data_IF_864464245110
#
_entry.id   IF_864464245110
#
_cell.length_a   1.000
_cell.length_b   1.000
_cell.length_c   1.000
_cell.angle_alpha   90.00
_cell.angle_beta   90.00
_cell.angle_gamma   90.00
#
_symmetry.space_group_name_H-M   'P 1'
#
loop_
_entity.id
_entity.type
_entity.pdbx_description
1 polymer ?
#
# COMPACT_ATOMS: atom_id res chain seq x y z
N UNK A 1 0.71 -21.20 -9.87
CA UNK A 1 0.31 -19.63 -9.67
C UNK A 1 1.94 -19.13 -10.21
N UNK A 2 3.09 -19.21 -9.67
CA UNK A 2 4.57 -19.26 -10.01
C UNK A 2 4.28 -19.18 -11.74
N UNK A 3 4.04 -20.01 -12.68
CA UNK A 3 4.10 -20.43 -13.87
C UNK A 3 3.27 -19.26 -14.50
N UNK A 4 1.89 -18.54 -13.68
CA UNK A 4 1.39 -18.14 -14.40
C UNK A 4 1.80 -15.99 -14.00
N UNK A 5 2.59 -16.33 -13.11
CA UNK A 5 2.62 -15.13 -12.85
C UNK A 5 3.93 -14.79 -14.09
N UNK A 6 5.40 -15.47 -14.28
CA UNK A 6 5.90 -16.13 -14.97
C UNK A 6 5.93 -15.60 -16.62
N UNK A 7 4.43 -16.60 -16.79
CA UNK A 7 3.85 -15.74 -18.27
C UNK A 7 2.91 -14.68 -18.61
N UNK A 8 2.71 -13.69 -17.11
CA UNK A 8 2.49 -12.40 -17.12
C UNK A 8 2.95 -11.41 -16.83
N UNK A 9 4.41 -12.11 -16.56
CA UNK A 9 5.34 -11.32 -15.95
C UNK A 9 4.86 -10.44 -14.39
N UNK A 10 4.61 -10.69 -13.96
CA UNK A 10 4.02 -10.04 -12.55
C UNK A 10 4.42 -10.79 -11.39
N UNK A 11 4.61 -10.30 -10.57
CA UNK A 11 5.08 -10.63 -9.18
C UNK A 11 3.81 -11.66 -8.51
N UNK A 12 3.98 -13.05 -8.17
CA UNK A 12 3.47 -13.59 -7.86
C UNK A 12 2.17 -13.52 -6.45
N UNK A 13 3.01 -13.15 -5.99
CA UNK A 13 1.71 -12.24 -4.73
C UNK A 13 0.72 -11.42 -5.33
N UNK A 14 1.21 -10.41 -6.15
CA UNK A 14 -0.43 -10.01 -6.65
C UNK A 14 -1.25 -10.91 -7.25
N UNK A 15 -1.09 -11.93 -7.18
CA UNK A 15 -2.25 -13.26 -7.49
C UNK A 15 -2.78 -13.58 -7.03
N UNK A 16 -2.24 -13.47 -5.25
CA UNK A 16 -3.23 -14.41 -4.47
C UNK A 16 -4.29 -12.79 -3.66
N UNK A 17 -5.77 -13.29 -3.97
CA UNK A 17 -6.40 -12.66 -3.85
C UNK A 17 -6.80 -13.03 -2.16
N UNK A 18 -6.14 -12.94 -1.23
CA UNK A 18 -7.66 -12.99 -0.09
C UNK A 18 -8.63 -12.53 -0.07
N UNK A 19 -9.43 -12.90 -0.25
CA UNK A 19 -10.73 -12.36 -0.10
C UNK A 19 -10.83 -11.30 0.64
N UNK A 20 -10.22 -10.31 1.42
CA UNK A 20 -10.09 -9.49 2.57
C UNK A 20 -11.66 -8.30 2.52
N UNK A 21 -12.59 -8.30 2.55
CA UNK A 21 -13.69 -7.62 2.66
C UNK A 21 -14.36 -7.65 4.03
N UNK A 22 -14.16 -8.25 4.94
CA UNK A 22 -14.42 -7.58 6.42
C UNK A 22 -13.71 -7.43 7.01
N UNK A 23 -13.82 -6.00 8.05
CA UNK A 23 -12.99 -5.50 9.00
C UNK A 23 -12.01 -5.89 9.93
N UNK A 24 -12.69 -7.61 10.20
CA UNK A 24 -11.67 -8.56 10.94
C UNK A 24 -10.89 -9.13 10.39
N UNK A 25 -10.80 -9.32 8.89
CA UNK A 25 -9.36 -9.57 8.25
C UNK A 25 -8.30 -8.80 7.94
N UNK A 26 -8.76 -7.69 7.69
CA UNK A 26 -8.08 -6.14 8.30
C UNK A 26 -7.25 -6.47 9.28
N UNK A 27 -8.08 -6.89 10.67
CA UNK A 27 -7.66 -6.86 11.93
C UNK A 27 -6.55 -7.62 11.72
N UNK A 28 -7.24 -9.04 11.94
CA UNK A 28 -5.89 -10.04 11.72
C UNK A 28 -4.48 -9.74 11.28
N UNK A 29 -4.74 -9.39 9.73
CA UNK A 29 -3.54 -8.63 9.27
C UNK A 29 -2.52 -7.91 9.97
N UNK A 30 -3.34 -6.96 10.92
CA UNK A 30 -2.80 -5.46 11.51
C UNK A 30 -2.30 -6.50 12.78
N UNK A 31 -3.10 -7.27 13.32
CA UNK A 31 -1.87 -8.17 14.55
C UNK A 31 -1.13 -8.96 14.21
N UNK A 32 -0.78 -9.90 13.23
CA UNK A 32 0.01 -10.30 12.49
C UNK A 32 1.07 -9.51 12.44
N UNK A 33 0.96 -7.97 11.88
CA UNK A 33 1.99 -7.10 11.94
C UNK A 33 2.62 -6.30 13.38
N UNK A 34 1.71 -6.62 14.28
CA UNK A 34 2.13 -5.56 15.33
C UNK A 34 3.56 -6.56 16.09
N UNK A 35 2.95 -7.76 15.80
CA UNK A 35 3.55 -8.70 16.80
C UNK A 35 5.20 -9.13 15.83
N UNK A 36 5.15 -8.91 14.90
CA UNK A 36 6.66 -9.43 13.73
C UNK A 36 7.74 -7.63 14.10
N UNK A 37 6.69 -6.45 14.01
CA UNK A 37 7.33 -5.31 14.25
C UNK A 37 6.86 -4.23 15.65
N UNK A 38 7.59 -4.59 16.64
CA UNK A 38 7.51 -4.16 17.91
C UNK A 38 7.70 -2.58 18.09
N UNK A 39 7.78 -2.10 17.44
CA UNK A 39 7.59 -0.38 16.71
C UNK A 39 6.18 -0.04 16.41
N UNK A 40 5.44 -0.79 16.10
CA UNK A 40 4.04 -0.45 15.39
C UNK A 40 3.31 0.35 16.32
N UNK A 41 2.50 1.80 16.24
CA UNK A 41 2.16 2.47 16.68
C UNK A 41 0.47 3.22 16.30
N UNK A 42 -0.19 3.62 17.28
CA UNK A 42 -1.63 3.68 16.42
C UNK A 42 -1.88 5.26 16.92
N UNK A 43 -2.07 5.98 15.87
CA UNK A 43 -2.45 7.21 16.43
C UNK A 43 -3.96 8.04 15.99
N UNK A 44 -4.70 8.56 16.21
CA UNK A 44 -5.87 9.53 16.22
C UNK A 44 -5.30 10.79 15.38
N UNK A 45 -5.56 10.58 14.04
CA UNK A 45 -5.42 11.42 12.55
C UNK A 45 -6.37 11.89 12.27
N UNK A 46 -6.08 13.75 12.09
CA UNK A 46 -7.24 14.60 11.39
C UNK A 46 -7.23 14.29 10.23
N UNK A 47 -7.94 13.95 9.20
CA UNK A 47 -8.22 13.76 7.39
C UNK A 47 -8.25 15.26 7.15
N UNK A 48 -7.29 16.27 6.34
CA UNK A 48 -8.09 17.52 6.17
C UNK A 48 -8.02 17.30 4.62
N UNK A 49 -7.74 16.54 3.81
CA UNK A 49 -7.95 16.43 2.39
C UNK A 49 -9.24 17.18 1.82
N UNK A 50 -10.36 17.35 2.56
CA UNK A 50 -11.59 18.18 2.23
C UNK A 50 -11.15 18.90 3.41
N UNK A 51 -11.10 20.57 3.10
CA UNK A 51 -10.82 21.34 4.23
C UNK A 51 -12.16 21.87 5.13
N UNK A 52 -13.29 21.70 4.42
CA UNK A 52 -14.55 21.52 4.54
C UNK A 52 -15.20 20.97 5.45
N UNK A 53 -14.32 19.54 5.41
CA UNK A 53 -15.13 18.45 6.35
C UNK A 53 -13.53 17.28 6.81
N UNK A 54 -13.14 18.19 7.50
CA UNK A 54 -12.19 17.06 8.50
C UNK A 54 -12.93 15.83 9.38
N UNK A 55 -12.09 14.87 8.55
CA UNK A 55 -12.47 13.57 9.38
C UNK A 55 -11.62 12.92 10.23
N UNK A 56 -11.67 12.62 11.53
CA UNK A 56 -11.28 12.09 12.35
C UNK A 56 -10.97 10.09 12.09
N UNK A 57 -9.48 9.70 11.60
CA UNK A 57 -9.35 8.41 11.62
C UNK A 57 -8.37 7.69 12.22
N UNK A 58 -7.96 6.75 12.38
CA UNK A 58 -7.02 5.71 13.05
C UNK A 58 -6.04 5.81 12.53
N UNK A 59 -4.71 5.77 12.35
CA UNK A 59 -3.59 5.61 11.52
C UNK A 59 -2.42 4.05 12.29
N UNK A 60 -2.22 3.83 11.61
CA UNK A 60 -1.45 2.52 12.03
C UNK A 60 0.24 3.41 11.23
N UNK A 61 1.44 3.26 12.59
CA UNK A 61 2.77 3.80 11.75
C UNK A 61 4.04 2.42 12.50
N UNK A 62 4.40 1.97 11.72
CA UNK A 62 5.55 1.08 11.59
C UNK A 62 6.76 2.05 12.37
N UNK A 63 7.63 1.79 13.20
CA UNK A 63 8.53 2.39 12.83
C UNK A 63 9.91 1.73 12.21
N UNK A 64 9.45 2.06 10.96
CA UNK A 64 10.71 1.00 9.53
C UNK A 64 10.47 2.67 8.73
N UNK A 65 12.02 3.26 8.68
CA UNK A 65 12.32 4.25 7.55
C UNK A 65 12.04 3.65 6.21
N UNK A 66 12.30 2.65 6.16
CA UNK A 66 12.26 1.97 4.94
C UNK A 66 10.76 1.96 4.12
N UNK A 67 10.02 1.05 4.95
CA UNK A 67 8.60 1.57 5.00
C UNK A 67 7.79 2.96 4.46
N UNK A 68 8.24 3.48 5.53
CA UNK A 68 7.97 5.30 4.97
C UNK A 68 7.99 5.53 3.75
N UNK A 69 9.23 5.21 2.89
CA UNK A 69 9.79 5.64 1.69
C UNK A 69 8.97 4.95 0.88
N UNK A 70 8.43 3.45 1.03
CA UNK A 70 7.15 3.20 0.08
C UNK A 70 5.74 3.03 0.37
N UNK A 71 5.27 3.64 1.27
CA UNK A 71 4.40 4.39 1.66
C UNK A 71 3.77 5.67 1.24
N UNK A 72 5.14 6.30 1.48
CA UNK A 72 5.06 7.60 0.30
C UNK A 72 5.11 7.79 -0.93
N UNK A 73 5.75 6.92 -1.82
CA UNK A 73 5.86 6.52 -3.51
C UNK A 73 3.99 6.40 -3.67
N UNK A 74 3.38 5.03 -2.45
CA UNK A 74 2.31 5.02 -2.67
C UNK A 74 1.28 6.16 -2.82
N UNK A 75 1.20 7.01 -1.64
CA UNK A 75 0.66 8.03 -1.58
C UNK A 75 0.74 9.03 -2.81
N UNK A 76 2.22 9.24 -3.18
CA UNK A 76 2.14 10.11 -4.57
C UNK A 76 1.40 9.43 -5.73
N UNK A 77 1.56 8.10 -5.91
CA UNK A 77 1.08 7.20 -7.09
C UNK A 77 -0.92 7.87 -6.79
N UNK A 78 -1.51 7.52 -5.99
CA UNK A 78 -2.55 8.07 -5.50
C UNK A 78 -3.51 8.78 -5.79
N UNK A 79 -2.17 9.80 -5.53
CA UNK A 79 -2.48 11.29 -5.69
C UNK A 79 -2.49 11.67 -7.39
N UNK A 80 -1.03 11.06 -7.72
CA UNK A 80 -1.55 11.04 -9.74
C UNK A 80 -2.66 10.54 -10.31
N UNK A 81 -2.93 9.63 -9.63
CA UNK A 81 -4.51 8.81 -10.02
C UNK A 81 -5.47 9.93 -10.29
N UNK A 82 -5.56 10.21 -8.81
CA UNK A 82 -6.79 11.02 -8.22
C UNK A 82 -6.89 12.45 -9.60
N UNK A 83 -5.45 13.23 -9.71
CA UNK A 83 -5.11 14.23 -10.30
C UNK A 83 -5.58 14.03 -12.05
N UNK A 84 -5.53 12.86 -12.28
CA UNK A 84 -5.43 12.26 -13.61
C UNK A 84 -4.43 12.79 -14.23
N UNK A 85 -2.80 12.30 -13.85
CA UNK A 85 -1.41 12.53 -14.02
C UNK A 85 -0.95 11.12 -14.78
N UNK A 86 -1.75 9.58 -14.05
CA UNK A 86 -1.86 8.78 -14.56
C UNK A 86 -3.10 8.17 -14.75
N UNK A 87 -3.22 6.80 -15.57
CA UNK A 87 -4.65 6.16 -15.90
C UNK A 87 -4.85 5.11 -14.51
N UNK A 88 -5.52 4.29 -14.81
CA UNK A 88 -6.10 3.81 -13.88
C UNK A 88 -4.92 2.15 -14.17
N UNK A 89 -4.98 2.40 -16.03
CA UNK A 89 -4.00 1.35 -15.92
C UNK A 89 -2.56 1.40 -16.05
N UNK A 90 -2.11 2.50 -16.02
CA UNK A 90 -0.55 2.59 -15.77
C UNK A 90 -0.87 2.70 -14.05
N UNK A 91 -1.44 3.06 -13.26
CA UNK A 91 -1.63 2.47 -11.84
C UNK A 91 -1.51 1.24 -11.61
N UNK A 92 -2.51 0.32 -12.16
CA UNK A 92 -2.42 -1.47 -11.92
C UNK A 92 -1.28 -1.93 -12.86
N UNK A 93 -0.44 -1.55 -13.32
CA UNK A 93 1.17 -1.77 -14.27
C UNK A 93 1.77 -1.81 -13.11
N UNK A 94 1.62 -0.37 -12.80
CA UNK A 94 2.78 0.22 -11.43
C UNK A 94 3.35 -1.07 -10.10
N UNK A 95 1.43 -1.08 -10.18
CA UNK A 95 1.27 -2.12 -8.35
C UNK A 95 1.53 -3.63 -9.04
N UNK A 96 1.17 -4.09 -9.80
CA UNK A 96 1.34 -5.67 -10.53
C UNK A 96 3.33 -6.02 -10.13
N UNK A 97 3.68 -4.74 -11.51
CA UNK A 97 5.60 -4.84 -11.37
C UNK A 97 6.06 -4.21 -9.90
N UNK A 98 5.53 -4.26 -9.21
CA UNK A 98 6.17 -3.63 -7.66
C UNK A 98 6.93 -4.75 -7.30
N UNK A 99 8.06 -4.52 -6.77
CA UNK A 99 9.07 -3.60 -6.36
C UNK A 99 9.99 -2.98 -7.84
N UNK A 100 10.31 -3.34 -8.75
CA UNK A 100 10.92 -2.69 -10.10
C UNK A 100 10.43 -1.95 -10.23
N UNK A 101 9.01 -1.52 -10.22
CA UNK A 101 8.07 -0.17 -11.18
C UNK A 101 8.42 0.84 -9.60
N UNK A 102 9.31 0.50 -8.30
CA UNK A 102 9.30 1.15 -7.23
C UNK A 102 10.69 2.65 -8.02
N UNK A 103 10.21 3.83 -7.42
CA UNK A 103 11.41 4.85 -7.82
C UNK A 103 13.11 4.31 -7.67
N UNK A 104 13.13 3.97 -6.55
CA UNK A 104 14.41 3.31 -6.46
C UNK A 104 14.66 2.20 -7.65
N UNK A 105 14.23 1.64 -8.29
CA UNK A 105 13.98 0.28 -9.32
C UNK A 105 14.34 -0.90 -8.51
N UNK A 106 13.67 -1.36 -7.23
CA UNK A 106 14.47 -2.44 -6.05
C UNK A 106 15.48 -2.18 -5.89
N UNK A 107 16.30 -1.41 -5.58
CA UNK A 107 17.70 -1.12 -5.03
C UNK A 107 17.43 -0.71 -3.62
N UNK A 108 16.42 -1.55 -2.44
CA UNK A 108 16.30 -1.04 -1.41
C UNK A 108 16.92 -2.34 -0.65
#
# INVERSE_FOLDING_TARGET
LRKIAEVLDVNYRSLYEPTLYAAEDVMYTLFELDEHYPGTRLYEVTDTTDPDLPEKHMAVSFRYRLLDEFLKEWQLRKKQLREGEITKEEYLEWKLNWPQTADGCGRY
#
